data_IF_784191830632
#
_entry.id   IF_784191830632
#
_cell.length_a   1.000
_cell.length_b   1.000
_cell.length_c   1.000
_cell.angle_alpha   90.00
_cell.angle_beta   90.00
_cell.angle_gamma   90.00
#
_symmetry.space_group_name_H-M   'P 1'
#
loop_
_entity.id
_entity.type
_entity.pdbx_description
1 polymer ?
#
# COMPACT_ATOMS: atom_id res chain seq x y z
N UNK A 1 27.81 -30.13 -18.49
CA UNK A 1 26.52 -29.60 -19.08
C UNK A 1 25.46 -30.16 -17.43
N UNK A 2 25.62 -29.77 -16.19
CA UNK A 2 25.50 -30.01 -15.32
C UNK A 2 24.94 -28.83 -13.86
N UNK A 3 25.45 -27.65 -14.36
CA UNK A 3 25.01 -26.52 -13.13
C UNK A 3 24.42 -25.05 -13.78
N UNK A 4 23.59 -25.18 -14.91
CA UNK A 4 22.99 -24.19 -15.05
C UNK A 4 21.12 -24.40 -14.86
N UNK A 5 20.38 -25.40 -13.79
CA UNK A 5 19.08 -25.39 -13.68
C UNK A 5 18.80 -25.22 -12.71
N UNK A 6 19.92 -25.06 -11.78
CA UNK A 6 19.50 -24.53 -10.30
C UNK A 6 19.69 -22.89 -10.61
N UNK A 7 20.92 -22.52 -11.27
CA UNK A 7 21.61 -21.35 -11.43
C UNK A 7 20.04 -20.01 -12.46
N UNK A 8 19.80 -20.84 -13.10
CA UNK A 8 18.36 -20.05 -13.99
C UNK A 8 17.38 -19.73 -13.20
N UNK A 9 16.69 -21.32 -11.95
CA UNK A 9 15.85 -20.60 -10.91
C UNK A 9 15.94 -19.90 -9.98
N UNK A 10 17.39 -19.69 -9.42
CA UNK A 10 18.21 -18.69 -8.46
C UNK A 10 17.70 -17.49 -9.32
N UNK A 11 18.37 -17.38 -10.58
CA UNK A 11 18.81 -15.88 -11.66
C UNK A 11 17.01 -15.43 -11.77
N UNK A 12 16.04 -16.38 -12.28
CA UNK A 12 14.72 -16.08 -12.55
C UNK A 12 13.82 -15.34 -10.90
N UNK A 13 14.09 -15.57 -9.97
CA UNK A 13 13.59 -15.57 -8.66
C UNK A 13 14.26 -14.34 -8.11
N UNK A 14 15.72 -14.00 -8.29
CA UNK A 14 16.27 -12.58 -8.21
C UNK A 14 16.01 -12.25 -9.38
N UNK A 15 15.79 -12.41 -10.41
CA UNK A 15 14.93 -11.18 -11.64
C UNK A 15 13.98 -10.87 -11.28
N UNK A 16 12.93 -11.42 -10.66
CA UNK A 16 11.27 -11.26 -10.48
C UNK A 16 11.76 -10.11 -9.10
N UNK A 17 12.51 -10.38 -8.41
CA UNK A 17 12.98 -9.98 -7.17
C UNK A 17 13.35 -8.56 -7.18
N UNK A 18 14.39 -8.64 -8.58
CA UNK A 18 14.91 -7.31 -9.01
C UNK A 18 13.89 -7.03 -9.42
N UNK A 19 12.53 -7.26 -10.38
CA UNK A 19 11.73 -6.38 -10.98
C UNK A 19 10.52 -5.87 -10.29
N UNK A 20 10.61 -6.42 -9.07
CA UNK A 20 9.66 -5.62 -7.94
C UNK A 20 10.29 -4.46 -7.07
N UNK A 21 11.64 -5.09 -7.17
CA UNK A 21 12.79 -3.84 -6.04
C UNK A 21 12.90 -2.88 -7.21
N UNK A 22 13.04 -2.97 -8.77
CA UNK A 22 13.40 -1.60 -9.42
C UNK A 22 12.01 -1.25 -9.71
N UNK A 23 11.14 -1.88 -9.79
CA UNK A 23 9.76 -1.09 -10.60
C UNK A 23 9.02 -0.29 -9.05
N UNK A 24 9.51 -0.78 -7.25
CA UNK A 24 9.84 -0.19 -6.41
C UNK A 24 10.73 0.93 -5.60
N UNK A 25 11.87 0.83 -5.96
CA UNK A 25 13.39 1.33 -6.23
C UNK A 25 13.25 2.78 -6.73
N UNK A 26 12.36 4.07 -6.61
CA UNK A 26 12.94 4.96 -5.95
C UNK A 26 13.29 4.90 -4.61
N UNK A 27 14.98 5.12 -4.67
CA UNK A 27 14.97 4.66 -3.47
C UNK A 27 15.15 3.63 -2.20
N UNK A 28 15.97 2.38 -2.11
CA UNK A 28 16.01 2.07 -1.01
C UNK A 28 17.44 2.24 0.04
N UNK A 29 16.84 3.02 1.21
CA UNK A 29 18.02 2.64 1.83
C UNK A 29 17.44 1.19 3.24
N UNK A 30 18.33 0.38 4.05
CA UNK A 30 17.24 -0.85 4.71
C UNK A 30 18.73 -0.67 5.34
N UNK A 31 18.06 -0.25 7.06
CA UNK A 31 19.54 -0.56 7.79
C UNK A 31 18.55 -0.76 9.32
N UNK A 32 18.82 -2.49 9.15
CA UNK A 32 18.37 -3.33 10.74
C UNK A 32 19.29 -2.92 11.41
N UNK A 33 18.93 -2.87 12.57
CA UNK A 33 19.57 -2.34 14.00
C UNK A 33 19.05 -3.30 15.46
N UNK A 34 20.03 -4.76 15.53
CA UNK A 34 19.20 -4.95 16.50
C UNK A 34 20.03 -4.20 17.99
N UNK A 35 18.92 -3.93 18.79
CA UNK A 35 19.74 -4.13 20.18
C UNK A 35 18.78 -2.97 21.13
N UNK A 36 18.48 -3.97 21.85
CA UNK A 36 18.31 -3.78 23.80
C UNK A 36 19.19 -2.14 24.33
N UNK A 37 17.88 -2.36 25.65
CA UNK A 37 18.45 -1.41 26.49
C UNK A 37 18.81 0.11 26.90
N UNK A 38 17.99 0.77 27.30
CA UNK A 38 18.52 2.04 28.64
C UNK A 38 19.15 3.21 27.61
N UNK A 39 18.20 4.21 28.09
CA UNK A 39 19.17 5.54 27.41
C UNK A 39 18.49 6.24 26.43
N UNK A 40 17.13 6.35 26.19
CA UNK A 40 16.43 7.27 24.91
C UNK A 40 16.74 8.89 24.76
N UNK A 41 17.91 8.89 24.15
CA UNK A 41 18.18 10.04 23.00
C UNK A 41 17.28 9.42 21.72
N UNK A 42 16.17 10.75 21.01
CA UNK A 42 15.28 10.32 19.99
C UNK A 42 15.99 11.07 19.12
N UNK A 43 17.18 9.88 18.15
CA UNK A 43 17.88 10.27 17.32
C UNK A 43 16.39 10.57 15.96
N UNK A 44 16.21 11.79 15.53
CA UNK A 44 15.40 12.22 13.83
C UNK A 44 15.47 11.08 13.09
N UNK A 45 14.75 10.39 12.40
CA UNK A 45 14.69 9.71 11.39
C UNK A 45 15.59 10.52 10.50
N UNK A 46 16.53 10.22 9.56
CA UNK A 46 17.11 9.77 8.37
C UNK A 46 17.17 11.67 8.20
N UNK A 47 18.16 12.40 8.38
CA UNK A 47 18.31 13.68 8.18
C UNK A 47 18.12 14.00 6.69
N UNK A 48 18.21 13.27 5.64
CA UNK A 48 18.13 12.89 4.37
C UNK A 48 16.62 13.40 4.10
N UNK A 49 15.49 12.38 4.39
CA UNK A 49 14.56 12.55 4.04
C UNK A 49 13.74 13.56 4.72
N UNK A 50 14.06 14.05 6.06
CA UNK A 50 13.69 15.34 6.18
C UNK A 50 14.56 16.37 5.57
N UNK A 51 15.37 16.58 5.17
CA UNK A 51 16.11 17.45 3.95
C UNK A 51 15.48 17.54 2.70
N UNK A 52 14.57 16.21 2.51
CA UNK A 52 14.24 16.12 0.75
C UNK A 52 12.70 16.90 0.95
N UNK A 53 12.41 16.34 2.12
CA UNK A 53 10.41 16.89 2.44
C UNK A 53 10.74 18.36 2.28
N UNK A 54 11.63 19.10 3.13
CA UNK A 54 12.09 20.47 3.37
C UNK A 54 12.22 20.95 1.88
N UNK A 55 12.86 20.66 1.54
CA UNK A 55 13.13 20.75 0.14
C UNK A 55 12.57 20.78 -0.82
N UNK A 56 11.62 19.97 -1.00
CA UNK A 56 10.51 19.96 -1.55
C UNK A 56 9.58 21.00 -1.51
N UNK A 57 8.87 20.81 -0.67
CA UNK A 57 7.87 22.27 -0.30
C UNK A 57 8.10 23.19 0.81
N UNK A 58 8.46 24.39 0.64
CA UNK A 58 8.74 25.47 0.82
C UNK A 58 7.64 26.05 2.63
N UNK A 59 7.20 24.55 3.41
CA UNK A 59 6.34 25.37 4.16
C UNK A 59 5.34 25.34 4.28
N UNK A 60 4.83 25.23 2.60
CA UNK A 60 3.40 25.88 1.61
C UNK A 60 3.32 24.66 0.93
N UNK A 61 1.55 24.04 0.95
CA UNK A 61 1.10 23.49 0.14
C UNK A 61 -0.30 24.16 -0.40
N UNK A 62 -0.22 23.89 -1.87
CA UNK A 62 -1.32 24.47 -2.31
C UNK A 62 -2.56 23.93 -2.84
N UNK A 63 -3.49 24.56 -3.61
CA UNK A 63 -5.56 24.25 -3.57
C UNK A 63 -4.85 22.38 -4.35
N UNK A 64 -5.65 22.16 -4.48
CA UNK A 64 -5.55 20.80 -4.92
C UNK A 64 -4.82 19.80 -4.59
N UNK A 65 -3.69 19.94 -4.37
CA UNK A 65 -2.72 19.21 -3.73
C UNK A 65 -3.16 18.54 -2.35
N UNK A 66 -2.48 16.75 -2.42
CA UNK A 66 -2.25 15.98 -1.50
C UNK A 66 -1.33 16.30 -0.23
N UNK A 67 -1.69 16.47 1.27
CA UNK A 67 -0.34 16.45 1.90
C UNK A 67 0.09 15.30 2.15
N UNK A 68 1.56 15.36 1.85
CA UNK A 68 2.30 13.77 2.28
C UNK A 68 3.01 13.19 3.27
N UNK A 69 2.65 14.46 4.56
CA UNK A 69 2.90 14.19 5.65
C UNK A 69 1.80 14.68 6.89
N UNK A 70 1.94 14.31 7.88
CA UNK A 70 0.96 14.58 9.08
C UNK A 70 1.66 16.56 9.13
N UNK A 71 0.68 17.37 9.22
CA UNK A 71 1.11 18.70 8.88
C UNK A 71 0.39 19.62 10.77
N UNK A 72 1.00 19.78 11.05
CA UNK A 72 0.38 21.15 11.96
C UNK A 72 0.02 22.58 11.40
N UNK A 73 -1.20 22.31 11.13
CA UNK A 73 -1.81 24.25 10.20
C UNK A 73 -1.20 25.51 11.44
N UNK A 74 -0.40 26.39 10.56
CA UNK A 74 -0.12 27.51 11.04
C UNK A 74 -0.95 28.61 11.02
N UNK A 75 -0.65 28.80 9.19
CA UNK A 75 -1.79 29.90 8.87
C UNK A 75 -2.16 28.89 7.46
N UNK A 76 -3.21 29.81 6.50
CA UNK A 76 -4.02 29.87 6.07
C UNK A 76 -4.27 30.68 5.14
N UNK A 77 -4.03 30.94 3.76
CA UNK A 77 -5.00 31.75 2.55
C UNK A 77 -6.01 32.63 3.03
N UNK A 78 -6.97 32.21 3.94
CA UNK A 78 -8.26 33.01 4.27
C UNK A 78 -7.52 33.71 5.50
N UNK A 79 -8.42 35.19 5.80
CA UNK A 79 -8.20 35.94 6.97
C UNK A 79 -8.27 34.82 8.51
N UNK A 80 -9.53 34.53 7.94
CA UNK A 80 -10.37 33.64 9.19
C UNK A 80 -9.59 32.55 9.80
N UNK A 81 -8.34 32.11 8.97
CA UNK A 81 -7.32 31.06 9.46
C UNK A 81 -7.88 29.18 9.26
N UNK A 82 -8.72 29.44 8.27
CA UNK A 82 -9.67 28.50 7.94
C UNK A 82 -9.26 27.99 6.92
N UNK A 83 -9.02 26.25 6.62
CA UNK A 83 -9.07 25.49 5.29
C UNK A 83 -9.81 24.81 5.48
N UNK A 84 -10.24 24.22 4.24
CA UNK A 84 -11.01 23.47 3.85
C UNK A 84 -10.72 22.22 3.57
N UNK A 85 -10.58 20.69 3.88
CA UNK A 85 -10.03 19.39 3.35
C UNK A 85 -10.90 18.40 3.04
N UNK A 86 -10.39 17.87 1.78
CA UNK A 86 -11.41 16.55 1.84
C UNK A 86 -10.84 14.95 2.42
N UNK A 87 -11.87 14.45 2.83
CA UNK A 87 -11.01 13.25 3.39
C UNK A 87 -11.53 11.97 3.21
N UNK A 88 -11.78 11.77 1.43
CA UNK A 88 -12.19 10.76 0.60
C UNK A 88 -11.11 9.61 0.73
N UNK A 89 -10.16 9.96 1.03
CA UNK A 89 -9.15 8.98 1.10
C UNK A 89 -8.98 8.31 2.38
N UNK A 90 -9.37 8.83 3.41
CA UNK A 90 -9.57 8.53 5.02
C UNK A 90 -10.39 8.15 5.29
N UNK A 91 -11.98 8.38 5.10
CA UNK A 91 -13.12 7.35 5.95
C UNK A 91 -14.02 7.73 4.67
N UNK A 92 -13.94 7.52 3.43
CA UNK A 92 -14.68 8.10 2.39
C UNK A 92 -15.79 8.59 2.23
N UNK A 93 -15.43 9.72 3.09
CA UNK A 93 -16.32 11.09 3.41
C UNK A 93 -16.63 12.03 2.46
N UNK A 94 -17.49 12.55 2.00
CA UNK A 94 -17.36 12.95 0.24
C UNK A 94 -17.23 14.79 0.83
N UNK A 95 -18.10 14.85 1.83
CA UNK A 95 -18.18 16.26 2.68
C UNK A 95 -16.48 16.97 3.13
N UNK A 96 -16.42 18.11 2.81
CA UNK A 96 -15.26 18.81 3.21
C UNK A 96 -15.19 19.05 4.38
N UNK A 97 -14.57 18.86 4.95
CA UNK A 97 -13.62 18.98 6.62
C UNK A 97 -12.93 20.18 6.60
N UNK A 98 -13.58 21.50 7.47
CA UNK A 98 -13.09 22.72 8.31
C UNK A 98 -12.08 22.18 9.18
N UNK A 99 -10.96 22.73 8.83
CA UNK A 99 -9.61 22.88 9.66
C UNK A 99 -9.02 24.64 10.40
N UNK A 100 -9.00 24.05 11.33
CA UNK A 100 -8.91 25.55 12.10
C UNK A 100 -6.78 25.83 12.65
N UNK A 101 -6.89 27.05 12.32
CA UNK A 101 -5.17 27.60 12.63
C UNK A 101 -5.41 27.71 13.93
N UNK A 102 -4.10 28.19 14.60
CA UNK A 102 -4.04 28.47 16.54
C UNK A 102 -4.64 30.56 15.97
N UNK A 103 -5.47 31.12 16.52
CA UNK A 103 -5.15 32.41 16.60
C UNK A 103 -4.14 32.88 16.71
N UNK A 104 -3.13 32.83 16.99
CA UNK A 104 -2.32 33.14 17.45
C UNK A 104 -0.65 33.04 16.18
N UNK A 105 -1.01 32.38 15.41
CA UNK A 105 -0.66 31.82 14.18
C UNK A 105 -1.36 32.07 13.08
N UNK A 106 -2.07 32.41 13.14
CA UNK A 106 -3.19 33.13 12.28
C UNK A 106 -2.49 34.28 11.41
N UNK A 107 -1.81 35.27 11.85
CA UNK A 107 -1.27 36.33 11.61
C UNK A 107 0.49 36.13 10.93
N UNK A 108 0.55 34.85 10.84
CA UNK A 108 1.96 35.12 10.20
C UNK A 108 1.09 34.05 8.70
N UNK A 109 1.68 35.35 7.97
CA UNK A 109 0.94 35.01 6.17
C UNK A 109 2.33 35.25 5.53
N UNK A 110 3.43 35.69 6.15
CA UNK A 110 4.43 36.25 4.86
C UNK A 110 5.62 35.54 5.13
N UNK A 111 6.48 35.03 4.35
CA UNK A 111 7.94 34.13 4.61
C UNK A 111 8.80 35.27 5.69
N UNK A 112 8.97 36.27 5.59
CA UNK A 112 9.66 37.29 6.33
C UNK A 112 8.78 37.42 8.24
N UNK A 113 7.79 36.54 8.32
CA UNK A 113 7.44 36.67 9.62
C UNK A 113 7.67 35.30 10.32
N UNK A 114 8.12 34.09 9.76
CA UNK A 114 8.28 32.84 9.83
C UNK A 114 9.46 32.91 10.14
N UNK A 115 10.73 33.79 9.42
CA UNK A 115 12.24 33.94 10.04
C UNK A 115 12.72 33.87 11.26
N UNK A 116 11.75 35.24 11.93
CA UNK A 116 11.91 35.23 13.34
C UNK A 116 10.95 34.60 14.34
N UNK A 117 9.90 33.68 13.50
CA UNK A 117 9.22 32.79 14.50
C UNK A 117 9.78 31.36 15.34
N UNK A 118 9.96 31.46 16.47
CA UNK A 118 10.48 30.65 17.06
C UNK A 118 9.55 29.96 18.07
N UNK A 119 8.94 28.73 17.52
CA UNK A 119 8.18 27.96 18.45
C UNK A 119 8.43 26.68 18.56
N UNK A 120 8.17 25.58 19.51
CA UNK A 120 7.76 24.69 19.97
C UNK A 120 6.76 23.39 19.55
N UNK A 121 6.69 22.53 19.37
CA UNK A 121 6.24 21.68 19.42
C UNK A 121 6.12 20.51 20.49
N UNK A 122 5.24 20.32 21.10
CA UNK A 122 5.28 19.08 22.05
C UNK A 122 4.03 18.02 21.48
N UNK A 123 4.12 17.37 21.18
CA UNK A 123 2.93 15.99 20.81
C UNK A 123 3.09 14.80 21.30
N UNK A 124 1.99 14.02 21.41
CA UNK A 124 2.13 12.43 21.95
C UNK A 124 3.16 11.62 20.61
N UNK A 125 3.39 10.75 21.24
CA UNK A 125 4.16 9.71 20.94
C UNK A 125 3.00 9.23 19.59
N UNK A 126 3.76 8.85 17.97
CA UNK A 126 3.05 8.34 17.40
C UNK A 126 1.98 7.05 17.29
N UNK A 127 0.49 7.09 16.95
CA UNK A 127 -0.59 5.89 17.15
C UNK A 127 -1.24 6.11 16.25
N UNK A 128 -2.53 4.98 16.26
CA UNK A 128 -3.26 4.54 14.85
C UNK A 128 -4.28 5.51 15.07
N UNK A 129 -4.92 6.25 16.23
CA UNK A 129 -5.83 7.07 16.03
C UNK A 129 -6.48 8.08 15.22
N UNK A 130 -6.98 8.18 14.46
CA UNK A 130 -6.95 9.27 13.40
C UNK A 130 -7.69 10.61 13.89
N UNK A 131 -8.74 10.01 15.13
CA UNK A 131 -9.78 11.15 15.75
C UNK A 131 -9.39 11.59 16.66
N UNK A 132 -8.04 11.40 17.78
CA UNK A 132 -7.57 12.01 18.72
C UNK A 132 -6.28 12.36 18.73
N UNK A 133 -5.64 13.84 19.01
CA UNK A 133 -4.41 14.22 18.73
C UNK A 133 -4.41 15.22 20.09
N UNK A 134 -2.82 15.03 21.06
CA UNK A 134 -2.87 16.21 21.95
C UNK A 134 -1.18 16.84 21.78
N UNK A 135 -1.47 17.85 21.80
CA UNK A 135 -0.30 18.28 21.80
C UNK A 135 -0.06 19.67 22.33
N UNK A 136 0.93 20.14 22.30
CA UNK A 136 1.17 21.84 23.09
C UNK A 136 2.15 22.67 22.21
N UNK A 137 1.37 23.81 21.64
CA UNK A 137 2.25 24.72 20.84
C UNK A 137 2.92 25.80 22.05
N UNK A 138 4.38 25.55 21.99
CA UNK A 138 4.87 27.16 23.06
C UNK A 138 5.53 28.10 22.02
N UNK A 139 4.69 28.94 21.84
CA UNK A 139 4.90 30.19 21.04
C UNK A 139 4.76 31.48 21.60
N UNK A 140 5.76 32.41 21.83
CA UNK A 140 6.27 33.34 22.48
C UNK A 140 5.94 33.53 24.00
N UNK A 141 6.19 32.60 24.89
CA UNK A 141 6.07 32.39 26.10
C UNK A 141 4.46 31.86 26.72
N UNK A 142 3.41 31.56 25.61
CA UNK A 142 2.58 31.23 25.67
C UNK A 142 2.96 29.96 25.32
N UNK A 143 1.48 28.86 26.19
CA UNK A 143 1.12 27.74 26.01
C UNK A 143 -0.34 27.34 25.36
N UNK A 144 -0.01 26.68 24.21
CA UNK A 144 -1.85 26.55 23.64
C UNK A 144 -1.81 25.09 23.04
N UNK A 145 -3.09 24.98 23.43
CA UNK A 145 -2.67 23.19 23.31
C UNK A 145 -3.62 23.10 22.14
N UNK A 146 -3.05 22.13 21.42
CA UNK A 146 -3.23 21.48 19.62
C UNK A 146 -4.66 20.19 20.38
N UNK A 147 -5.31 20.11 19.16
CA UNK A 147 -6.59 19.65 19.10
C UNK A 147 -6.25 18.77 17.67
N UNK A 148 -6.93 17.53 17.24
CA UNK A 148 -7.61 17.41 15.88
C UNK A 148 -7.61 18.43 14.91
N UNK A 149 -8.09 19.37 15.28
CA UNK A 149 -8.68 20.71 14.17
C UNK A 149 -7.63 21.29 13.87
N UNK A 150 -6.52 21.03 14.29
CA UNK A 150 -4.89 22.22 14.02
C UNK A 150 -4.54 21.18 12.98
N UNK A 151 -4.46 19.84 12.90
CA UNK A 151 -3.98 18.93 12.29
C UNK A 151 -4.17 18.31 10.79
N UNK A 152 -3.58 18.33 10.03
CA UNK A 152 -3.80 17.98 8.38
C UNK A 152 -2.63 16.92 8.43
N UNK A 153 -3.81 15.96 8.47
CA UNK A 153 -3.37 14.01 8.13
C UNK A 153 -2.90 13.98 6.72
N UNK A 154 -1.64 13.07 6.35
CA UNK A 154 -1.25 12.66 5.07
C UNK A 154 -2.15 12.11 4.29
N UNK A 155 -2.32 12.47 3.22
CA UNK A 155 -3.46 11.86 2.26
C UNK A 155 -4.71 12.62 1.91
N UNK A 156 -5.11 13.80 2.85
CA UNK A 156 -5.70 14.37 3.15
C UNK A 156 -5.46 15.38 1.54
N UNK A 157 -6.69 16.06 0.91
CA UNK A 157 -6.41 16.90 0.12
C UNK A 157 -7.20 18.50 0.39
N UNK A 158 -6.63 19.16 -0.05
CA UNK A 158 -6.68 20.75 0.18
C UNK A 158 -7.67 21.31 -0.70
N UNK A 159 -8.95 21.65 -0.44
CA UNK A 159 -9.21 22.24 -1.44
C UNK A 159 -10.30 23.85 -1.15
N UNK A 160 -10.59 24.42 -1.50
CA UNK A 160 -11.36 25.69 -2.02
C UNK A 160 -10.40 26.49 -0.65
N UNK A 161 -9.11 26.54 -0.75
CA UNK A 161 -8.21 27.29 0.04
C UNK A 161 -7.04 27.49 -1.03
N UNK A 162 -6.33 28.53 -1.25
CA UNK A 162 -5.19 28.35 -2.30
C UNK A 162 -3.65 27.90 -2.01
N UNK A 163 -3.55 28.39 -0.59
CA UNK A 163 -2.23 27.52 -0.16
C UNK A 163 -2.25 27.66 1.51
N UNK A 164 -1.68 27.00 2.64
CA UNK A 164 -1.89 26.89 3.47
C UNK A 164 0.16 26.61 4.42
N UNK A 165 0.41 27.42 5.18
CA UNK A 165 1.87 27.15 5.84
C UNK A 165 1.08 26.08 6.79
N UNK A 166 2.34 25.20 7.09
CA UNK A 166 1.92 24.21 7.88
C UNK A 166 3.80 23.39 8.31
N UNK A 167 4.09 23.05 9.87
CA UNK A 167 4.67 22.39 10.09
C UNK A 167 4.42 20.87 10.29
N UNK A 168 5.87 20.11 9.90
CA UNK A 168 5.90 18.38 9.75
C UNK A 168 6.13 18.38 10.75
N UNK A 169 5.01 17.44 11.50
CA UNK A 169 4.36 16.99 12.81
C UNK A 169 5.28 15.22 12.80
N UNK A 170 4.68 14.68 11.78
CA UNK A 170 5.26 13.34 11.83
C UNK A 170 5.12 13.04 9.86
N UNK A 171 6.75 12.00 10.04
CA UNK A 171 6.72 11.97 8.38
C UNK A 171 6.57 10.29 8.30
N UNK A 172 6.91 9.96 7.09
CA UNK A 172 6.67 8.34 6.20
C UNK A 172 6.27 7.58 7.73
N UNK A 173 6.65 6.27 7.94
CA UNK A 173 5.90 5.55 9.06
C UNK A 173 5.09 6.06 9.83
N UNK A 174 6.02 7.17 11.08
CA UNK A 174 5.10 7.87 12.04
C UNK A 174 4.50 8.35 12.10
N UNK A 175 3.36 8.50 10.27
CA UNK A 175 2.25 9.27 10.18
C UNK A 175 1.32 8.74 10.73
N UNK A 176 -0.04 9.02 11.45
CA UNK A 176 -1.31 8.48 11.97
C UNK A 176 -1.91 7.53 10.66
N UNK A 177 -2.19 7.82 9.74
CA UNK A 177 -2.30 7.06 8.51
C UNK A 177 -1.47 5.52 8.29
N UNK A 178 -0.55 5.49 8.23
CA UNK A 178 0.10 4.87 7.98
C UNK A 178 0.46 4.22 9.79
N UNK A 179 0.36 4.46 10.83
CA UNK A 179 0.03 3.74 11.61
C UNK A 179 -0.84 2.78 12.08
N UNK A 180 -2.13 3.32 11.05
CA UNK A 180 -3.46 2.89 11.00
C UNK A 180 -3.42 1.70 9.84
N UNK A 181 -2.32 1.65 8.99
CA UNK A 181 -1.98 0.78 8.06
C UNK A 181 -1.93 -0.75 8.64
N UNK A 182 -2.14 -1.48 8.14
CA UNK A 182 -1.59 -2.99 8.42
C UNK A 182 -0.66 -3.03 7.35
N UNK A 183 0.05 -3.74 7.81
CA UNK A 183 1.73 -4.25 6.68
C UNK A 183 0.68 -5.30 5.53
N UNK A 184 1.15 -5.24 4.61
CA UNK A 184 0.94 -5.71 3.42
C UNK A 184 1.66 -7.10 4.00
N UNK A 185 0.77 -8.09 4.01
CA UNK A 185 0.69 -9.72 4.35
C UNK A 185 1.12 -9.77 3.24
N UNK A 186 2.53 -10.93 3.00
CA UNK A 186 2.80 -11.40 1.66
C UNK A 186 1.23 -12.65 1.34
N UNK A 187 0.60 -12.19 0.01
CA UNK A 187 -0.02 -12.86 0.04
C UNK A 187 0.23 -13.95 -1.37
N UNK A 188 0.36 -15.46 -0.55
CA UNK A 188 0.42 -17.26 -1.73
C UNK A 188 -0.81 -17.17 -1.79
N UNK A 189 -0.51 -17.53 -3.04
CA UNK A 189 -2.20 -18.13 -3.58
C UNK A 189 -2.03 -19.58 -3.26
N UNK A 190 -3.18 -19.82 -2.94
CA UNK A 190 -3.97 -21.26 -3.06
C UNK A 190 -2.94 -22.59 -4.05
N UNK A 191 -3.02 -22.06 -5.23
CA UNK A 191 -2.57 -23.03 -6.27
C UNK A 191 -0.68 -23.46 -5.57
N UNK A 192 -0.20 -22.23 -5.22
CA UNK A 192 1.10 -21.84 -4.40
C UNK A 192 1.28 -23.39 -3.42
N UNK A 193 0.35 -22.72 -2.56
CA UNK A 193 -0.23 -24.16 -1.33
C UNK A 193 -0.29 -25.66 -1.72
N UNK A 194 -0.94 -25.39 -2.87
CA UNK A 194 -1.08 -26.93 -3.15
C UNK A 194 0.04 -28.00 -3.80
N UNK A 195 0.66 -26.66 -4.72
CA UNK A 195 1.76 -27.01 -5.47
C UNK A 195 2.89 -27.70 -4.47
N UNK A 196 3.36 -26.72 -3.16
CA UNK A 196 4.18 -26.97 -2.09
C UNK A 196 3.92 -28.47 -1.61
N UNK A 197 2.65 -28.51 -1.37
CA UNK A 197 2.15 -30.27 -0.89
C UNK A 197 2.56 -31.12 -1.91
N UNK A 198 2.38 -30.87 -3.02
CA UNK A 198 2.63 -32.25 -4.65
C UNK A 198 4.20 -32.23 -4.17
N UNK A 199 4.85 -31.24 -4.51
CA UNK A 199 6.75 -31.16 -4.09
C UNK A 199 6.66 -32.26 -3.09
N UNK A 200 6.53 -32.35 -1.84
CA UNK A 200 6.85 -32.41 -0.17
C UNK A 200 6.17 -34.26 -0.68
N UNK A 201 5.13 -34.25 -1.34
CA UNK A 201 4.77 -35.77 -1.80
C UNK A 201 5.94 -36.52 -2.44
N UNK A 202 5.90 -36.21 -3.72
CA UNK A 202 7.05 -36.33 -4.37
C UNK A 202 8.07 -36.44 -4.15
N UNK A 203 8.89 -35.73 -3.46
CA UNK A 203 10.38 -35.64 -2.61
C UNK A 203 10.24 -36.50 -1.74
N UNK A 204 9.01 -37.29 -0.67
CA UNK A 204 8.82 -38.30 0.25
C UNK A 204 8.94 -39.53 -0.84
N UNK A 205 8.51 -39.50 -2.27
CA UNK A 205 8.34 -41.13 -2.88
C UNK A 205 9.37 -40.58 -3.73
N UNK A 206 10.40 -40.00 -3.63
CA UNK A 206 11.68 -40.48 -4.67
C UNK A 206 12.78 -40.92 -3.36
N UNK A 207 13.18 -40.25 -1.91
CA UNK A 207 13.52 -40.77 -0.65
C UNK A 207 12.75 -42.42 -0.84
N UNK A 208 11.42 -42.67 -0.77
CA UNK A 208 11.34 -43.90 -0.37
C UNK A 208 11.99 -45.36 -1.37
N UNK A 209 11.30 -44.75 -2.96
CA UNK A 209 12.06 -45.66 -3.96
C UNK A 209 13.48 -45.49 -4.15
N UNK A 210 14.66 -44.28 -3.48
CA UNK A 210 15.83 -44.65 -3.34
C UNK A 210 16.32 -45.89 -2.23
N UNK A 211 15.60 -45.67 -1.04
CA UNK A 211 15.62 -46.22 0.17
C UNK A 211 15.66 -47.52 -0.32
N UNK A 212 14.00 -47.87 -0.84
CA UNK A 212 13.69 -49.83 -1.32
C UNK A 212 15.06 -50.18 -2.21
N UNK A 213 15.28 -49.20 -3.59
CA UNK A 213 16.45 -49.75 -4.22
C UNK A 213 17.87 -49.64 -3.55
N UNK A 214 18.11 -48.89 -2.85
CA UNK A 214 19.16 -49.15 -1.88
C UNK A 214 19.34 -50.93 -0.90
N UNK A 215 18.37 -51.06 -0.69
CA UNK A 215 18.42 -52.34 0.01
C UNK A 215 18.24 -53.63 -0.98
N UNK A 216 17.64 -53.05 -1.56
CA UNK A 216 17.37 -54.12 -3.33
C UNK A 216 18.89 -54.69 -3.56
N UNK A 217 19.73 -53.30 -3.97
CA UNK A 217 21.35 -52.76 -4.16
C UNK A 217 21.80 -54.20 -3.52
N UNK A 218 21.93 -54.16 -2.24
CA UNK A 218 22.56 -54.24 -0.96
C UNK A 218 22.24 -55.95 -0.94
N UNK A 219 21.02 -56.16 -1.00
CA UNK A 219 21.26 -57.47 -1.04
C UNK A 219 21.31 -58.37 -2.29
N UNK A 220 21.15 -57.99 -3.20
CA UNK A 220 21.65 -58.46 -4.55
C UNK A 220 23.06 -58.47 -5.10
N UNK A 221 23.85 -57.49 -4.17
CA UNK A 221 25.38 -57.38 -4.32
C UNK A 221 26.09 -57.32 -2.82
N UNK A 222 26.90 -58.78 -2.47
CA UNK A 222 27.39 -58.94 -1.12
C UNK A 222 28.82 -58.01 -1.65
N UNK A 223 29.43 -57.64 -2.42
CA UNK A 223 30.56 -57.83 -2.40
C UNK A 223 31.06 -55.82 -2.96
N UNK A 224 30.19 -54.41 -3.30
CA UNK A 224 30.65 -53.14 -3.20
C UNK A 224 29.99 -52.44 -2.68
N UNK A 225 30.68 -52.33 -1.70
CA UNK A 225 30.61 -50.80 -0.59
C UNK A 225 31.25 -49.87 -1.08
N UNK A 226 30.72 -49.47 -2.13
CA UNK A 226 30.53 -48.64 -2.35
C UNK A 226 29.09 -47.12 -2.51
N UNK A 227 29.05 -46.42 -1.42
CA UNK A 227 28.00 -45.14 -1.88
C UNK A 227 27.32 -44.80 -2.93
N UNK A 228 28.26 -44.60 -4.08
CA UNK A 228 28.17 -44.10 -5.74
C UNK A 228 26.69 -44.63 -5.93
N UNK A 229 26.74 -45.71 -5.53
CA UNK A 229 25.15 -46.58 -6.59
C UNK A 229 24.13 -46.11 -5.56
N UNK A 230 23.98 -45.86 -4.40
CA UNK A 230 22.96 -44.89 -3.89
C UNK A 230 22.23 -43.20 -3.98
N UNK A 231 23.73 -42.43 -4.83
CA UNK A 231 24.36 -41.36 -5.13
C UNK A 231 23.96 -40.71 -7.04
N UNK A 232 23.92 -42.42 -7.07
CA UNK A 232 23.17 -42.18 -8.84
C UNK A 232 21.81 -42.58 -9.08
N UNK A 233 21.99 -43.40 -7.82
CA UNK A 233 19.91 -43.65 -7.79
C UNK A 233 19.74 -42.36 -8.03
N UNK A 234 19.97 -41.55 -6.71
CA UNK A 234 19.19 -40.29 -6.29
C UNK A 234 19.47 -39.09 -7.40
N UNK A 235 20.44 -39.21 -7.90
CA UNK A 235 20.49 -37.75 -9.42
C UNK A 235 19.74 -38.75 -10.39
N UNK A 236 19.44 -39.95 -10.43
CA UNK A 236 18.79 -40.09 -11.57
C UNK A 236 17.37 -39.65 -11.41
N UNK A 237 16.83 -39.95 -10.34
CA UNK A 237 15.17 -39.70 -9.65
C UNK A 237 15.05 -38.20 -9.25
N UNK A 238 16.12 -38.15 -9.37
CA UNK A 238 16.40 -36.23 -8.74
C UNK A 238 15.82 -35.26 -9.73
N UNK A 239 15.77 -35.68 -11.38
CA UNK A 239 15.12 -35.37 -12.05
C UNK A 239 13.21 -35.60 -12.15
N UNK A 240 12.85 -36.20 -11.65
CA UNK A 240 11.70 -36.05 -11.12
C UNK A 240 11.35 -35.38 -10.32
N UNK A 241 11.87 -34.42 -9.25
CA UNK A 241 11.12 -33.27 -9.45
C UNK A 241 11.02 -32.13 -10.34
N UNK A 242 9.95 -31.63 -10.36
CA UNK A 242 8.98 -31.22 -11.60
C UNK A 242 9.64 -29.91 -11.82
N UNK A 243 11.34 -28.90 -11.51
CA UNK A 243 11.15 -28.00 -11.93
C UNK A 243 10.97 -27.08 -12.66
N UNK A 244 10.94 -28.13 -13.82
CA UNK A 244 10.15 -27.67 -15.36
C UNK A 244 8.94 -26.83 -15.21
N UNK A 245 7.73 -28.10 -14.08
CA UNK A 245 6.56 -27.10 -13.55
C UNK A 245 6.25 -26.20 -13.37
N UNK A 246 7.24 -25.88 -12.23
CA UNK A 246 7.53 -24.71 -11.56
C UNK A 246 7.69 -23.46 -12.62
N UNK A 247 8.40 -23.47 -13.01
CA UNK A 247 8.79 -22.00 -14.27
C UNK A 247 8.20 -22.25 -15.38
N UNK A 248 7.16 -23.05 -16.17
CA UNK A 248 6.29 -23.08 -16.91
C UNK A 248 4.88 -21.98 -16.19
N UNK A 249 4.54 -22.41 -14.85
CA UNK A 249 3.55 -21.83 -13.80
C UNK A 249 3.54 -20.49 -13.98
N UNK A 250 4.71 -19.83 -13.33
CA UNK A 250 5.12 -18.64 -13.22
C UNK A 250 5.11 -17.69 -14.65
N UNK A 251 5.88 -18.40 -15.97
CA UNK A 251 5.82 -17.59 -17.12
C UNK A 251 4.23 -17.68 -17.51
N UNK A 252 3.30 -18.79 -17.22
CA UNK A 252 2.07 -18.53 -17.84
C UNK A 252 1.38 -17.25 -16.57
N UNK A 253 1.80 -17.32 -15.17
CA UNK A 253 1.44 -16.16 -14.50
C UNK A 253 1.60 -15.01 -14.94
N UNK A 254 2.93 -14.40 -15.55
CA UNK A 254 3.67 -13.58 -16.03
C UNK A 254 2.40 -13.09 -17.27
N UNK A 255 2.54 -14.07 -18.21
CA UNK A 255 1.99 -13.88 -19.76
C UNK A 255 0.31 -13.67 -19.37
N UNK A 256 -0.38 -14.26 -18.15
CA UNK A 256 -1.62 -13.67 -18.05
C UNK A 256 -1.78 -12.22 -16.81
N UNK A 257 -0.66 -11.84 -16.58
CA UNK A 257 -0.67 -10.27 -15.81
C UNK A 257 -0.42 -9.45 -17.18
N UNK A 258 0.15 -9.21 -17.97
CA UNK A 258 0.41 -8.87 -19.25
C UNK A 258 -1.01 -8.49 -19.89
N UNK A 259 -1.62 -9.92 -20.16
CA UNK A 259 -3.12 -10.03 -21.12
C UNK A 259 -3.65 -9.09 -20.17
N UNK A 260 -4.02 -8.83 -18.80
CA UNK A 260 -5.14 -7.91 -17.91
C UNK A 260 -4.91 -6.60 -18.45
N UNK A 261 -3.41 -6.60 -18.32
CA UNK A 261 -2.59 -4.81 -18.50
C UNK A 261 -3.02 -4.43 -19.61
N UNK A 262 -3.36 -5.40 -21.19
CA UNK A 262 -3.11 -5.20 -22.55
C UNK A 262 -5.08 -4.86 -22.68
N UNK A 263 -5.98 -5.18 -22.19
CA UNK A 263 -7.35 -5.39 -22.29
C UNK A 263 -8.00 -4.33 -22.41
N UNK A 264 -8.46 -4.04 -23.58
CA UNK A 264 -9.26 -3.07 -24.13
C UNK A 264 -10.50 -2.60 -23.12
N UNK A 265 -11.23 -3.47 -22.88
CA UNK A 265 -12.47 -3.50 -22.16
C UNK A 265 -12.43 -2.95 -20.88
N UNK A 266 -11.17 -3.47 -20.20
CA UNK A 266 -11.39 -3.25 -18.99
C UNK A 266 -10.24 -1.41 -18.87
N UNK A 267 -10.12 -0.37 -19.91
CA UNK A 267 -9.63 0.73 -20.11
C UNK A 267 -10.57 1.92 -19.68
N UNK A 268 -9.93 2.55 -19.13
CA UNK A 268 -11.28 3.35 -18.55
C UNK A 268 -10.72 5.01 -19.29
N UNK A 269 -11.56 5.59 -20.44
CA UNK A 269 -11.47 6.38 -21.26
C UNK A 269 -11.50 8.06 -20.50
N UNK A 270 -12.15 8.26 -19.76
CA UNK A 270 -12.33 9.53 -18.90
C UNK A 270 -11.41 10.25 -18.11
N UNK A 271 -10.39 9.16 -17.50
CA UNK A 271 -8.84 9.13 -16.99
C UNK A 271 -8.06 8.73 -17.72
N UNK A 272 -8.08 8.22 -18.68
CA UNK A 272 -6.64 7.80 -19.56
C UNK A 272 -6.05 6.75 -18.92
N UNK A 273 -7.02 5.70 -17.74
CA UNK A 273 -6.43 4.68 -16.97
C UNK A 273 -6.59 3.56 -17.78
N UNK A 274 -5.93 2.65 -18.08
CA UNK A 274 -5.21 0.99 -18.17
C UNK A 274 -5.75 0.24 -17.12
N UNK A 275 -6.11 -1.03 -16.87
CA UNK A 275 -5.71 -1.87 -16.01
C UNK A 275 -4.95 -2.06 -15.90
N UNK A 276 -4.00 -2.24 -14.42
CA UNK A 276 -2.83 -2.43 -14.42
C UNK A 276 -2.82 -3.68 -13.11
N UNK A 277 -2.30 -4.32 -13.46
CA UNK A 277 -1.60 -5.75 -12.77
C UNK A 277 -0.18 -5.47 -12.05
N UNK A 278 -0.78 -5.48 -10.49
CA UNK A 278 0.49 -4.82 -9.52
C UNK A 278 1.17 -6.15 -9.46
N UNK A 279 0.44 -7.10 -9.42
CA UNK A 279 1.55 -8.83 -8.77
C UNK A 279 0.81 -9.69 -10.16
N UNK A 280 1.72 -10.83 -10.45
CA UNK A 280 1.41 -11.72 -10.98
C UNK A 280 0.70 -13.06 -10.00
N UNK A 281 1.28 -13.07 -8.63
CA UNK A 281 1.34 -13.98 -7.94
C UNK A 281 -0.60 -14.72 -7.68
N UNK A 282 -1.61 -14.31 -8.22
CA UNK A 282 -2.87 -14.06 -7.98
C UNK A 282 -3.89 -14.00 -8.94
N UNK A 283 -3.29 -14.06 -10.38
CA UNK A 283 -4.39 -13.73 -11.33
C UNK A 283 -5.07 -15.63 -11.01
N UNK A 284 -4.69 -16.14 -10.77
CA UNK A 284 -5.45 -17.71 -10.52
C UNK A 284 -6.61 -17.41 -9.86
N UNK A 285 -6.67 -16.48 -8.64
CA UNK A 285 -7.32 -16.26 -7.19
C UNK A 285 -8.45 -15.24 -7.45
N UNK A 286 -8.52 -14.62 -8.57
CA UNK A 286 -9.42 -13.90 -9.62
C UNK A 286 -10.87 -14.53 -9.76
N UNK A 287 -10.47 -15.55 -9.98
CA UNK A 287 -11.48 -16.81 -10.49
C UNK A 287 -12.00 -17.60 -9.49
N UNK A 288 -11.43 -17.52 -8.16
CA UNK A 288 -11.79 -17.99 -6.99
C UNK A 288 -12.64 -17.40 -5.96
N UNK A 289 -12.89 -16.38 -6.28
CA UNK A 289 -13.21 -15.27 -5.20
C UNK A 289 -14.69 -15.26 -4.62
N UNK A 290 -15.04 -15.85 -3.47
CA UNK A 290 -16.33 -16.46 -3.03
C UNK A 290 -17.31 -15.13 -3.05
N UNK A 291 -16.30 -14.09 -2.05
CA UNK A 291 -16.96 -13.31 -1.61
C UNK A 291 -16.69 -11.95 -1.74
N UNK A 292 -17.35 -10.76 -2.69
CA UNK A 292 -17.02 -9.43 -2.78
C UNK A 292 -17.17 -8.21 -1.97
N UNK A 293 -16.29 -7.88 -1.13
CA UNK A 293 -16.52 -6.43 -0.48
C UNK A 293 -16.13 -5.34 -0.94
N UNK A 294 -17.21 -4.84 -1.16
CA UNK A 294 -17.17 -3.24 -1.82
C UNK A 294 -17.40 -2.30 -1.07
N UNK A 295 -16.50 -1.15 -0.98
CA UNK A 295 -17.20 0.23 -0.37
C UNK A 295 -17.68 1.03 -1.05
N UNK A 296 -18.72 1.90 -0.05
CA UNK A 296 -19.74 2.41 -1.22
C UNK A 296 -19.22 3.52 -1.96
N UNK A 297 -18.21 4.65 -1.04
CA UNK A 297 -18.02 5.47 -1.70
C UNK A 297 -16.90 5.59 -2.58
N UNK A 298 -16.88 6.43 -3.56
CA UNK A 298 -15.88 6.04 -4.52
C UNK A 298 -15.41 4.15 -5.42
N UNK A 299 -16.55 3.40 -4.74
CA UNK A 299 -16.27 2.53 -5.76
C UNK A 299 -18.14 1.90 -6.49
N UNK A 300 -18.75 2.39 -5.21
CA UNK A 300 -20.27 1.78 -5.71
C UNK A 300 -20.74 3.44 -6.38
N UNK A 301 -20.26 4.56 -5.72
CA UNK A 301 -21.14 5.75 -6.06
C UNK A 301 -19.67 6.77 -6.29
N UNK A 302 -19.88 7.74 -7.31
CA UNK A 302 -19.00 8.93 -7.95
C UNK A 302 -19.31 10.07 -6.72
N UNK A 303 -18.48 11.18 -6.47
CA UNK A 303 -18.42 12.10 -5.29
C UNK A 303 -19.11 13.25 -5.88
N UNK A 304 -20.26 12.71 -6.58
CA UNK A 304 -21.14 13.68 -7.24
C UNK A 304 -22.72 13.70 -6.53
N UNK A 305 -23.18 14.52 -6.24
CA UNK A 305 -24.84 14.48 -6.12
C UNK A 305 -25.41 15.66 -6.85
N UNK A 306 -26.42 14.93 -7.61
CA UNK A 306 -27.20 15.47 -8.38
C UNK A 306 -28.39 15.73 -7.91
N UNK A 307 -29.25 16.62 -7.97
CA UNK A 307 -30.80 16.70 -7.75
C UNK A 307 -31.92 16.29 -8.81
N UNK A 308 -32.23 15.24 -8.69
CA UNK A 308 -33.16 14.39 -9.60
C UNK A 308 -35.24 15.01 -9.52
N UNK A 309 -35.22 14.52 -8.32
CA UNK A 309 -36.44 14.74 -7.75
C UNK A 309 -36.44 15.75 -6.37
N UNK A 310 -37.68 15.99 -6.59
CA UNK A 310 -38.22 16.32 -4.72
C UNK A 310 -39.97 16.18 -4.51
N UNK A 311 -40.63 15.77 -4.00
CA UNK A 311 -41.64 16.17 -3.46
C UNK A 311 -42.01 17.21 -2.30
N UNK A 312 -42.97 17.86 -2.99
CA UNK A 312 -43.63 19.55 -1.86
C UNK A 312 -45.54 19.07 -2.05
N UNK A 313 -45.27 19.38 -0.70
CA UNK A 313 -46.74 19.18 -0.61
C UNK A 313 -47.56 17.58 -1.13
N UNK A 314 -46.94 16.63 -1.40
CA UNK A 314 -47.20 15.51 -1.65
C UNK A 314 -46.98 15.31 -3.14
N UNK A 315 -46.73 16.27 -3.50
CA UNK A 315 -47.21 16.41 -4.97
C UNK A 315 -45.23 15.94 -5.64
N UNK A 316 -44.86 15.32 -6.52
CA UNK A 316 -43.94 14.41 -7.18
C UNK A 316 -43.12 15.75 -8.59
N UNK A 317 -42.18 15.99 -7.79
CA UNK A 317 -41.82 17.11 -9.21
C UNK A 317 -40.25 16.44 -9.69
N UNK A 318 -40.16 16.32 -10.65
CA UNK A 318 -38.99 15.56 -11.55
C UNK A 318 -39.26 14.47 -12.35
N UNK A 319 -38.63 14.58 -13.62
CA UNK A 319 -39.12 14.14 -15.04
C UNK A 319 -38.08 12.43 -15.44
N UNK A 320 -36.85 13.02 -14.61
CA UNK A 320 -35.63 11.70 -14.60
C UNK A 320 -36.21 10.99 -14.24
N UNK A 321 -35.85 9.83 -14.85
CA UNK A 321 -35.62 7.99 -15.23
C UNK A 321 -34.91 7.79 -14.70
N UNK A 322 -34.23 7.11 -13.53
CA UNK A 322 -32.90 6.69 -12.97
C UNK A 322 -32.86 5.02 -13.53
N UNK A 323 -31.48 4.86 -14.02
CA UNK A 323 -31.25 3.29 -14.48
C UNK A 323 -32.01 2.40 -13.56
N UNK A 324 -32.45 2.33 -11.82
CA UNK A 324 -32.91 1.86 -11.61
C UNK A 324 -34.45 1.58 -11.64
N UNK A 325 -34.77 2.74 -11.84
CA UNK A 325 -36.23 2.77 -12.34
C UNK A 325 -36.99 2.48 -13.70
N UNK A 326 -35.87 2.44 -14.48
CA UNK A 326 -35.47 1.95 -15.89
C UNK A 326 -35.53 0.41 -15.93
N UNK A 327 -34.79 0.24 -14.75
CA UNK A 327 -34.79 -1.73 -15.16
C UNK A 327 -35.60 -2.03 -14.22
N UNK A 328 -36.46 -1.44 -13.17
CA UNK A 328 -37.82 -1.92 -12.85
C UNK A 328 -38.85 -1.40 -13.55
N UNK A 329 -39.41 -1.18 -15.03
CA UNK A 329 -40.20 -0.63 -15.40
C UNK A 329 -39.75 -2.03 -17.02
N UNK A 330 -38.35 -2.59 -17.10
CA UNK A 330 -38.29 -3.39 -17.87
C UNK A 330 -37.27 -4.47 -17.53
N UNK A 331 -37.45 -5.69 -16.67
CA UNK A 331 -37.01 -6.38 -16.45
C UNK A 331 -36.24 -7.00 -17.22
N UNK A 332 -35.17 -7.11 -17.79
CA UNK A 332 -34.39 -7.90 -18.78
C UNK A 332 -34.60 -9.17 -18.44
N UNK A 333 -34.94 -10.06 -19.21
CA UNK A 333 -34.96 -11.73 -19.29
C UNK A 333 -34.10 -12.23 -19.45
#
# INVERSE_FOLDING_TARGET
MRNCSLGIYLMMQIGEGLTQLFQQAGVVDIAETDRSRGFGFVTMSIVDEVSKAVLLYNNYVFKDEYFPADLLLLSSSYEDGICYVETFNLDGVTNLKVKHTLNITSSLNDDSSFQNCKAVVKCEDPNENLYTFIGTLYYDKQQNPLSVQQILLRGLKLRHTDYVYGVIISTSHDTKVMQNSTDPSSKKSGIEKRMDRIIYVLFGAVITIAFIGSIFSGIETKNDISGGKLRRCLMLYGYLIPILLYVSIEIVKVLQSIFVSQDMEMYYEETDNPARARTSYLNEELGQVDTILSDKTGTLTCSSMEFVKCSIAGDAYGRVVTEVEERALFPST
#
